data_IF_678499094481
#
_entry.id   IF_678499094481
#
_cell.length_a   1.000
_cell.length_b   1.000
_cell.length_c   1.000
_cell.angle_alpha   90.00
_cell.angle_beta   90.00
_cell.angle_gamma   90.00
#
_symmetry.space_group_name_H-M   'P 1'
#
loop_
_entity.id
_entity.type
_entity.pdbx_description
1 polymer ?
#
# COMPACT_ATOMS: atom_id res chain seq x y z
N UNK A 1 -21.42 -14.03 15.86
CA UNK A 1 -20.66 -14.69 14.51
C UNK A 1 -19.23 -14.21 14.02
N UNK A 2 -18.59 -14.29 14.29
CA UNK A 2 -17.03 -14.05 13.74
C UNK A 2 -16.68 -14.58 12.50
N UNK A 3 -16.88 -13.82 11.66
CA UNK A 3 -16.16 -13.83 10.29
C UNK A 3 -15.27 -13.70 10.03
N UNK A 4 -14.52 -15.34 10.37
CA UNK A 4 -12.74 -15.49 9.82
C UNK A 4 -12.38 -14.46 8.68
N UNK A 5 -12.56 -13.73 8.74
CA UNK A 5 -11.76 -12.99 7.77
C UNK A 5 -10.82 -13.52 7.16
N UNK A 6 -10.37 -14.76 6.26
CA UNK A 6 -9.25 -15.44 5.63
C UNK A 6 -8.24 -14.27 5.09
N UNK A 7 -7.57 -13.57 5.55
CA UNK A 7 -6.89 -12.52 4.67
C UNK A 7 -6.15 -12.76 3.50
N UNK A 8 -6.38 -12.97 2.58
CA UNK A 8 -6.05 -13.60 1.28
C UNK A 8 -4.61 -12.56 1.00
N UNK A 9 -3.20 -13.79 0.69
CA UNK A 9 -2.33 -13.51 0.66
C UNK A 9 -1.58 -12.96 -0.96
N UNK A 10 -1.66 -12.21 -1.44
CA UNK A 10 -1.08 -11.65 -2.65
C UNK A 10 0.43 -11.71 -2.83
N UNK A 11 1.15 -12.44 -4.03
CA UNK A 11 2.41 -11.76 -4.41
C UNK A 11 1.93 -10.90 -4.95
N UNK A 12 2.86 -9.75 -4.78
CA UNK A 12 2.99 -8.47 -5.43
C UNK A 12 4.47 -8.15 -6.34
N UNK A 13 4.66 -8.19 -8.06
CA UNK A 13 5.70 -8.16 -8.41
C UNK A 13 5.68 -6.74 -9.13
N UNK A 14 6.37 -5.55 -8.53
CA UNK A 14 6.30 -4.04 -8.74
C UNK A 14 6.06 -3.74 -10.50
N UNK A 15 7.01 -4.45 -10.93
CA UNK A 15 7.55 -3.94 -12.27
C UNK A 15 6.12 -5.07 -13.42
N UNK A 16 5.62 -5.83 -12.90
CA UNK A 16 4.40 -6.45 -13.54
C UNK A 16 3.28 -5.78 -13.33
N UNK A 17 2.98 -5.54 -12.23
CA UNK A 17 1.71 -4.66 -11.66
C UNK A 17 2.03 -3.08 -12.63
N UNK A 18 2.88 -2.89 -12.51
CA UNK A 18 3.50 -0.99 -12.92
C UNK A 18 3.19 -1.23 -14.50
N UNK A 19 3.51 -2.28 -15.35
CA UNK A 19 3.13 -2.35 -16.51
C UNK A 19 1.80 -2.84 -17.00
N UNK A 20 0.93 -3.72 -16.42
CA UNK A 20 -0.40 -3.50 -16.62
C UNK A 20 -1.04 -2.31 -16.25
N UNK A 21 -1.01 -1.44 -15.16
CA UNK A 21 -1.62 0.03 -15.18
C UNK A 21 -0.96 0.27 -16.48
N UNK A 22 0.21 0.81 -16.50
CA UNK A 22 0.60 1.22 -17.54
C UNK A 22 0.20 1.24 -18.98
N UNK A 23 -0.23 0.10 -19.26
CA UNK A 23 -0.51 -0.18 -20.51
C UNK A 23 -1.85 0.08 -21.07
N UNK A 24 -2.38 0.82 -20.05
CA UNK A 24 -3.90 1.41 -20.06
C UNK A 24 -4.14 2.47 -20.49
N UNK A 25 -3.27 3.50 -20.39
CA UNK A 25 -2.53 4.56 -21.08
C UNK A 25 -2.36 4.37 -22.62
N UNK A 26 -3.45 5.37 -23.28
CA UNK A 26 -3.80 5.06 -24.92
C UNK A 26 -2.13 5.71 -25.44
N UNK A 27 -2.04 7.32 -25.05
CA UNK A 27 -0.55 8.24 -25.29
C UNK A 27 0.64 7.95 -24.53
N UNK A 28 1.84 7.94 -25.22
CA UNK A 28 3.10 7.64 -24.86
C UNK A 28 3.07 8.47 -23.57
N UNK A 29 2.64 10.08 -23.97
CA UNK A 29 2.59 10.96 -23.10
C UNK A 29 2.23 10.82 -21.87
N UNK A 30 0.66 10.18 -21.63
CA UNK A 30 0.47 9.47 -20.61
C UNK A 30 0.80 8.07 -19.85
N UNK A 31 1.58 7.43 -20.79
CA UNK A 31 2.58 6.36 -19.98
C UNK A 31 3.53 7.09 -19.38
N UNK A 32 4.42 7.81 -19.98
CA UNK A 32 5.48 8.42 -19.16
C UNK A 32 5.66 9.67 -17.94
N UNK A 33 3.91 10.11 -17.70
CA UNK A 33 3.74 10.62 -17.00
C UNK A 33 3.19 9.86 -15.62
N UNK A 34 2.49 8.50 -15.87
CA UNK A 34 1.95 7.96 -14.64
C UNK A 34 3.41 7.22 -14.22
N UNK A 35 4.40 6.76 -15.37
CA UNK A 35 5.81 6.52 -14.43
C UNK A 35 6.57 7.20 -13.84
N UNK A 36 6.78 8.51 -14.48
CA UNK A 36 7.39 9.59 -13.80
C UNK A 36 6.50 9.93 -12.34
N UNK A 37 5.23 10.11 -12.04
CA UNK A 37 4.45 10.60 -10.87
C UNK A 37 4.82 8.83 -10.03
N UNK A 38 4.80 7.51 -10.30
CA UNK A 38 4.66 6.88 -9.84
C UNK A 38 6.14 6.28 -9.22
N UNK A 39 7.46 6.56 -9.91
CA UNK A 39 8.99 6.74 -9.41
C UNK A 39 9.33 7.87 -8.60
N UNK A 40 8.27 8.98 -8.62
CA UNK A 40 8.25 10.28 -7.81
C UNK A 40 7.92 10.37 -6.69
N UNK A 41 6.43 9.33 -6.49
CA UNK A 41 6.13 9.38 -5.00
C UNK A 41 6.37 8.30 -4.13
N UNK A 42 7.06 6.72 -4.55
CA UNK A 42 8.26 6.05 -4.56
C UNK A 42 9.25 6.80 -3.59
N UNK A 43 10.08 7.31 -4.69
CA UNK A 43 11.29 8.21 -3.82
C UNK A 43 10.92 8.86 -2.77
N UNK A 44 9.50 9.70 -2.75
CA UNK A 44 9.07 10.63 -1.96
C UNK A 44 8.75 9.67 -0.38
N UNK A 45 8.53 8.76 -0.55
CA UNK A 45 7.91 7.34 0.57
C UNK A 45 9.44 7.46 1.02
N UNK A 46 10.02 6.76 0.27
CA UNK A 46 11.49 6.03 0.60
C UNK A 46 12.25 7.38 1.81
N UNK A 47 12.51 8.96 1.11
CA UNK A 47 13.46 9.67 1.10
C UNK A 47 12.38 10.01 3.05
N UNK A 48 11.35 10.12 3.08
CA UNK A 48 10.18 10.94 4.32
C UNK A 48 10.59 9.08 5.52
N UNK A 49 10.69 8.33 5.16
CA UNK A 49 10.84 7.33 6.07
C UNK A 49 12.18 6.77 6.43
N UNK A 50 13.22 7.04 5.85
CA UNK A 50 14.44 7.43 6.05
C UNK A 50 15.19 8.43 7.11
N UNK A 51 14.30 9.19 6.62
CA UNK A 51 14.83 10.86 7.97
C UNK A 51 13.41 10.62 8.73
N UNK A 52 12.45 9.60 8.95
CA UNK A 52 11.53 9.31 10.52
C UNK A 52 11.80 8.75 11.43
N UNK A 53 12.39 7.15 10.67
CA UNK A 53 12.67 5.94 11.56
C UNK A 53 13.95 6.17 12.07
N UNK A 54 13.56 6.62 13.66
CA UNK A 54 15.00 5.98 14.29
C UNK A 54 15.08 4.75 15.16
N UNK A 55 14.01 4.08 15.28
CA UNK A 55 14.30 3.03 16.63
C UNK A 55 13.63 1.53 15.42
N UNK A 56 12.95 1.78 13.92
CA UNK A 56 12.85 0.72 13.35
C UNK A 56 14.13 0.08 11.97
N UNK A 57 13.58 -0.71 11.94
CA UNK A 57 14.48 -1.39 10.34
C UNK A 57 14.63 -0.17 9.01
N UNK A 58 15.87 0.12 8.98
CA UNK A 58 16.06 0.51 7.39
C UNK A 58 16.73 -0.25 6.27
N UNK A 59 15.97 -0.97 5.60
CA UNK A 59 16.48 -2.10 4.64
C UNK A 59 15.75 -1.56 3.91
N UNK A 60 16.62 -0.71 3.13
CA UNK A 60 16.61 -0.38 1.46
C UNK A 60 15.24 -0.99 0.19
N UNK A 61 15.94 -2.29 0.30
CA UNK A 61 15.15 -3.12 -0.47
C UNK A 61 13.56 -3.25 0.17
N UNK A 62 13.58 -3.73 1.59
CA UNK A 62 12.44 -3.66 1.77
C UNK A 62 11.54 -2.47 2.27
N UNK A 63 12.34 -1.85 2.25
CA UNK A 63 11.48 0.00 2.17
C UNK A 63 11.28 0.38 0.48
N UNK A 64 11.96 0.11 -0.39
CA UNK A 64 11.57 0.30 -2.06
C UNK A 64 10.40 -0.63 -2.13
N UNK A 65 10.39 -2.16 -2.05
CA UNK A 65 9.16 -2.75 -2.17
C UNK A 65 8.10 -2.50 -1.53
N UNK A 66 8.02 -1.86 -0.01
CA UNK A 66 6.99 -1.46 0.83
C UNK A 66 6.35 -0.19 0.06
N UNK A 67 7.10 0.55 -0.56
CA UNK A 67 6.81 2.23 -1.26
C UNK A 67 6.08 1.55 -2.50
N UNK A 68 6.68 0.91 -3.39
CA UNK A 68 5.78 0.15 -4.21
C UNK A 68 4.24 -0.81 -4.02
N UNK A 69 3.88 -1.07 -2.88
CA UNK A 69 2.97 -1.62 -2.46
C UNK A 69 1.76 -0.53 -2.15
N UNK A 70 2.57 0.68 -1.21
CA UNK A 70 2.03 1.67 -0.83
C UNK A 70 1.09 2.08 -2.38
N UNK A 71 2.21 2.71 -3.63
CA UNK A 71 1.65 3.52 -4.40
C UNK A 71 0.61 2.44 -5.32
N UNK A 72 0.74 1.03 -5.22
CA UNK A 72 -0.48 0.33 -5.73
C UNK A 72 -1.84 0.46 -5.25
N UNK A 73 -1.66 0.68 -4.07
CA UNK A 73 -3.03 0.66 -3.10
C UNK A 73 -3.73 2.15 -3.12
N UNK A 74 -2.46 3.16 -3.25
CA UNK A 74 -3.29 4.33 -3.46
C UNK A 74 -3.83 4.86 -4.94
N UNK A 75 -3.04 3.68 -6.09
CA UNK A 75 -3.69 4.04 -7.51
C UNK A 75 -4.86 3.40 -7.68
N UNK A 76 -5.26 1.85 -7.22
CA UNK A 76 -6.28 1.57 -6.99
C UNK A 76 -7.97 2.05 -6.27
N UNK A 77 -7.40 2.71 -5.13
CA UNK A 77 -8.23 3.27 -4.54
C UNK A 77 -8.55 4.82 -5.06
N UNK A 78 -8.14 5.65 -5.54
CA UNK A 78 -7.74 6.62 -6.04
C UNK A 78 -8.71 6.05 -7.44
N UNK A 79 -8.86 5.13 -8.28
CA UNK A 79 -9.73 4.68 -9.14
C UNK A 79 -10.98 4.02 -9.28
N UNK A 80 -11.37 3.49 -7.77
CA UNK A 80 -12.06 2.95 -6.63
C UNK A 80 -13.17 3.81 -6.30
N UNK A 81 -12.65 5.66 -5.94
CA UNK A 81 -13.59 6.43 -4.82
C UNK A 81 -13.70 7.59 -6.21
N UNK A 82 -15.10 8.23 -5.49
CA UNK A 82 -15.66 9.32 -5.85
C UNK A 82 -14.55 10.72 -5.54
N UNK A 83 -14.09 11.27 -6.46
CA UNK A 83 -13.35 12.54 -5.92
C UNK A 83 -14.71 13.88 -5.11
N UNK A 84 -13.99 13.87 -4.05
CA UNK A 84 -14.66 14.47 -2.71
C UNK A 84 -15.86 15.73 -3.90
N UNK A 85 -15.48 16.18 -4.87
CA UNK A 85 -16.15 17.66 -5.49
C UNK A 85 -17.24 16.79 -6.05
N UNK A 86 -17.24 15.40 -6.94
CA UNK A 86 -18.84 14.81 -7.13
C UNK A 86 -19.69 14.72 -6.32
N UNK A 87 -19.93 15.26 -5.83
CA UNK A 87 -21.68 15.25 -4.90
C UNK A 87 -22.56 13.97 -5.36
N UNK A 88 -22.79 12.98 -4.74
CA UNK A 88 -24.11 11.89 -5.25
C UNK A 88 -23.57 10.90 -6.24
N UNK A 89 -22.42 10.70 -7.06
CA UNK A 89 -22.06 9.73 -7.96
C UNK A 89 -21.32 8.50 -7.12
N UNK A 90 -22.10 7.33 -7.69
CA UNK A 90 -21.73 5.89 -7.34
C UNK A 90 -19.80 5.84 -7.55
N UNK A 91 -19.43 5.26 -6.76
CA UNK A 91 -18.13 5.06 -7.01
C UNK A 91 -17.64 4.07 -7.94
N UNK A 92 -16.73 4.27 -8.85
CA UNK A 92 -16.73 3.89 -10.13
C UNK A 92 -15.76 2.16 -9.76
N UNK A 93 -16.07 1.00 -10.18
CA UNK A 93 -16.27 -0.35 -10.04
C UNK A 93 -14.25 -0.57 -11.05
N UNK A 94 -13.59 -1.20 -10.32
CA UNK A 94 -12.59 -1.50 -10.95
C UNK A 94 -12.79 -2.11 -11.90
N UNK A 95 -11.61 -1.82 -13.07
CA UNK A 95 -11.71 -2.33 -14.60
C UNK A 95 -10.79 -3.62 -13.93
N UNK A 96 -12.05 -4.78 -15.13
CA UNK A 96 -11.20 -6.09 -14.92
C UNK A 96 -9.50 -6.20 -15.16
N UNK A 97 -9.15 -5.60 -15.72
CA UNK A 97 -7.80 -5.51 -16.25
C UNK A 97 -6.95 -5.60 -15.41
N UNK A 98 -7.20 -4.71 -13.58
CA UNK A 98 -6.21 -4.28 -13.01
C UNK A 98 -6.19 -5.76 -11.86
N UNK A 99 -5.44 -6.56 -11.20
CA UNK A 99 -5.63 -7.35 -10.52
C UNK A 99 -5.72 -6.68 -9.07
N UNK A 100 -6.60 -7.11 -8.50
CA UNK A 100 -6.78 -6.88 -6.91
C UNK A 100 -6.17 -7.58 -6.38
N UNK A 101 -4.93 -7.05 -5.55
CA UNK A 101 -4.23 -7.74 -4.37
C UNK A 101 -3.95 -7.41 -3.03
N UNK A 102 -3.63 -7.98 -2.11
CA UNK A 102 -3.71 -7.67 -0.90
C UNK A 102 -5.03 -8.36 0.18
N UNK A 103 -5.33 -7.94 0.98
CA UNK A 103 -4.51 -6.80 2.07
C UNK A 103 -2.99 -7.19 2.83
N UNK A 104 -2.78 -8.51 2.67
CA UNK A 104 -1.54 -8.77 2.87
C UNK A 104 -0.53 -9.76 1.68
N UNK A 105 0.20 -8.67 1.22
CA UNK A 105 1.26 -8.57 0.42
C UNK A 105 3.00 -9.72 0.44
N UNK A 106 3.25 -10.37 -0.31
CA UNK A 106 3.64 -11.69 -0.21
C UNK A 106 5.09 -10.69 -1.22
N UNK A 107 6.61 -10.42 -1.07
CA UNK A 107 7.14 -10.58 -2.10
C UNK A 107 7.71 -11.78 -3.16
N UNK A 108 7.95 -11.22 -4.05
CA UNK A 108 8.19 -12.34 -5.11
C UNK A 108 9.41 -13.86 -4.92
N UNK A 109 8.81 -14.94 -4.68
CA UNK A 109 9.68 -15.69 -3.86
C UNK A 109 10.10 -16.51 -5.10
N UNK A 110 11.48 -17.03 -4.53
CA UNK A 110 12.32 -17.76 -5.74
C UNK A 110 11.94 -18.29 -6.75
N UNK A 111 10.95 -18.87 -7.05
CA UNK A 111 10.00 -19.90 -8.51
C UNK A 111 9.98 -18.12 -8.94
N UNK A 112 9.29 -17.10 -8.68
CA UNK A 112 9.39 -16.19 -9.45
C UNK A 112 10.36 -15.44 -10.39
N UNK A 113 11.29 -15.31 -9.44
CA UNK A 113 13.17 -14.97 -9.56
C UNK A 113 13.37 -15.81 -10.84
N UNK A 114 13.86 -17.31 -10.71
CA UNK A 114 14.09 -18.23 -11.32
C UNK A 114 12.93 -18.57 -12.41
N UNK A 115 12.14 -18.56 -13.03
CA UNK A 115 11.25 -18.83 -13.95
C UNK A 115 11.36 -17.34 -15.14
N UNK A 116 11.32 -16.41 -14.44
CA UNK A 116 11.29 -15.47 -15.12
C UNK A 116 12.30 -14.86 -15.88
N UNK A 117 13.97 -14.62 -14.78
CA UNK A 117 14.63 -14.63 -15.17
C UNK A 117 16.29 -15.48 -14.98
N UNK A 118 17.16 -15.38 -14.85
CA UNK A 118 18.50 -16.47 -14.72
C UNK A 118 18.89 -15.92 -13.25
N UNK A 119 18.58 -16.32 -11.90
CA UNK A 119 18.99 -15.06 -11.15
C UNK A 119 20.45 -15.64 -10.54
N UNK A 120 21.11 -13.90 -10.55
CA UNK A 120 22.03 -13.69 -9.79
C UNK A 120 21.83 -13.61 -8.30
N UNK A 121 21.18 -14.33 -7.23
CA UNK A 121 20.31 -14.43 -6.17
C UNK A 121 21.02 -13.98 -5.27
N UNK A 122 20.94 -13.17 -5.13
CA UNK A 122 22.02 -11.91 -4.37
C UNK A 122 20.81 -12.04 -2.74
N UNK A 123 21.26 -12.63 -1.51
CA UNK A 123 20.57 -12.86 -0.52
C UNK A 123 19.72 -11.47 0.01
N UNK A 124 19.65 -10.54 -0.60
CA UNK A 124 19.05 -9.26 -0.03
C UNK A 124 17.67 -8.84 -0.84
N UNK A 125 17.21 -9.84 -1.71
CA UNK A 125 16.00 -9.42 -2.03
C UNK A 125 15.13 -11.26 -1.60
N UNK A 126 15.80 -12.04 -1.22
CA UNK A 126 14.66 -12.82 -0.50
C UNK A 126 14.75 -13.00 0.49
N UNK A 127 15.18 -12.06 1.44
CA UNK A 127 14.73 -11.98 2.84
C UNK A 127 13.85 -10.84 3.12
N UNK A 128 13.26 -9.67 1.98
CA UNK A 128 12.30 -9.39 1.80
C UNK A 128 11.31 -9.57 2.66
N UNK A 129 10.29 -9.27 3.77
CA UNK A 129 9.19 -9.62 4.70
C UNK A 129 8.08 -9.40 4.30
N UNK A 130 6.84 -10.10 4.40
CA UNK A 130 5.46 -9.42 3.98
C UNK A 130 4.76 -8.10 4.44
N UNK A 131 4.13 -7.81 3.69
CA UNK A 131 3.38 -6.43 4.33
C UNK A 131 1.73 -6.66 4.50
N UNK A 132 1.19 -6.32 5.22
CA UNK A 132 -0.41 -6.25 5.86
C UNK A 132 -0.34 -4.48 5.17
N UNK A 133 -1.23 -4.26 4.55
CA UNK A 133 -2.07 -2.75 4.14
C UNK A 133 -3.13 -2.46 4.99
N UNK A 134 -3.23 -1.61 5.83
CA UNK A 134 -4.21 -0.79 6.56
C UNK A 134 -5.13 -0.26 5.96
N UNK A 135 -5.85 -0.12 4.76
CA UNK A 135 -6.28 0.90 4.09
C UNK A 135 -7.83 0.94 3.64
N UNK A 136 -8.49 1.64 3.65
CA UNK A 136 -9.56 1.99 3.11
C UNK A 136 -10.71 1.04 2.07
N UNK A 137 -9.69 0.72 1.65
CA UNK A 137 -9.89 0.27 0.37
C UNK A 137 -10.20 -1.25 1.02
N UNK A 138 -9.49 -1.72 1.79
CA UNK A 138 -9.63 -3.23 2.10
C UNK A 138 -10.34 -3.43 3.57
N UNK A 139 -10.57 -1.78 4.14
CA UNK A 139 -10.86 -1.73 5.30
C UNK A 139 -12.28 -1.11 5.58
N UNK A 140 -13.62 -0.60 4.65
CA UNK A 140 -14.08 0.39 4.27
C UNK A 140 -14.41 1.08 5.49
N UNK A 141 -14.72 0.38 6.82
CA UNK A 141 -15.46 0.68 8.27
C UNK A 141 -14.10 1.08 9.32
N UNK A 142 -12.81 1.74 9.01
CA UNK A 142 -11.69 1.98 9.74
C UNK A 142 -11.84 3.18 10.16
N UNK A 143 -12.50 4.35 9.26
CA UNK A 143 -12.87 6.04 9.63
C UNK A 143 -14.40 5.65 10.21
N UNK A 144 -15.06 4.74 9.87
CA UNK A 144 -16.53 4.93 10.57
C UNK A 144 -17.22 5.35 11.50
N UNK A 145 -16.24 5.68 12.52
CA UNK A 145 -15.93 6.22 14.03
C UNK A 145 -14.58 5.97 14.99
N UNK A 146 -14.46 7.24 15.45
CA UNK A 146 -13.29 7.14 16.62
C UNK A 146 -13.29 6.37 17.33
N UNK A 147 -12.10 5.83 17.63
CA UNK A 147 -11.93 4.64 18.87
C UNK A 147 -11.80 5.53 20.19
N UNK A 148 -12.04 6.35 20.36
CA UNK A 148 -11.74 7.36 21.86
C UNK A 148 -12.73 7.56 21.80
N UNK A 149 -13.53 8.77 21.10
CA UNK A 149 -14.81 9.18 21.16
C UNK A 149 -15.94 8.65 20.87
N UNK A 150 -15.99 7.67 19.72
CA UNK A 150 -16.95 7.13 18.81
C UNK A 150 -17.89 7.51 18.07
N UNK A 151 -16.87 9.45 17.94
CA UNK A 151 -17.67 10.48 16.59
C UNK A 151 -17.68 9.92 15.30
N UNK A 152 -18.09 10.11 14.75
CA UNK A 152 -18.43 10.49 13.07
C UNK A 152 -17.44 10.96 11.85
N UNK A 153 -16.85 12.00 13.12
CA UNK A 153 -16.03 13.23 12.40
C UNK A 153 -14.51 12.97 12.48
N UNK A 154 -14.25 11.77 11.72
CA UNK A 154 -12.78 11.34 11.06
C UNK A 154 -12.26 12.16 9.75
N UNK A 155 -11.22 12.24 9.51
CA UNK A 155 -10.36 12.44 8.68
C UNK A 155 -9.35 11.66 8.41
N UNK A 156 -9.06 11.37 7.20
CA UNK A 156 -8.43 10.35 6.34
C UNK A 156 -7.13 11.59 6.09
N UNK A 157 -5.92 11.53 6.69
CA UNK A 157 -4.27 12.78 6.52
C UNK A 157 -3.89 11.55 5.38
N UNK A 158 -3.63 10.46 5.30
CA UNK A 158 -2.67 10.11 4.41
C UNK A 158 -2.21 8.55 4.82
N UNK A 159 -0.66 8.78 4.61
CA UNK A 159 -0.09 7.53 4.59
C UNK A 159 0.48 7.92 6.37
N UNK A 160 0.72 7.13 7.09
CA UNK A 160 2.16 7.36 8.02
C UNK A 160 3.43 7.69 7.80
N UNK A 161 3.51 8.68 7.80
CA UNK A 161 5.26 9.42 7.54
C UNK A 161 6.11 8.58 8.20
N UNK A 162 6.33 8.16 9.14
CA UNK A 162 7.30 7.22 9.65
C UNK A 162 7.09 5.60 8.84
N UNK A 163 6.56 5.47 8.27
CA UNK A 163 6.59 3.93 7.54
C UNK A 163 5.91 3.08 7.94
N UNK A 164 5.97 1.35 7.15
CA UNK A 164 5.91 0.60 7.79
C UNK A 164 6.46 0.51 8.92
N UNK A 165 5.75 -0.52 9.92
CA UNK A 165 6.30 -1.08 11.57
C UNK A 165 6.69 -2.02 11.13
N UNK A 166 7.12 -2.84 11.86
CA UNK A 166 7.56 -4.16 12.70
C UNK A 166 6.54 -4.85 13.66
N UNK A 167 5.80 -5.73 13.07
CA UNK A 167 5.18 -6.41 13.84
C UNK A 167 5.15 -7.95 14.03
N UNK A 168 5.12 -7.90 15.34
CA UNK A 168 6.02 -9.35 15.80
C UNK A 168 5.03 -10.06 16.29
N UNK A 169 4.47 -11.31 15.25
CA UNK A 169 3.65 -12.08 15.21
C UNK A 169 4.41 -13.64 15.69
N UNK A 170 3.65 -14.31 16.43
CA UNK A 170 4.19 -15.46 16.92
C UNK A 170 5.04 -16.19 15.93
N UNK A 171 4.62 -16.29 14.65
CA UNK A 171 4.97 -17.24 13.39
C UNK A 171 6.09 -16.50 12.63
N UNK A 172 6.03 -15.66 12.30
CA UNK A 172 7.10 -15.01 11.16
C UNK A 172 7.02 -13.36 11.65
N UNK A 173 7.97 -12.42 11.49
CA UNK A 173 8.41 -11.01 11.27
C UNK A 173 7.43 -10.06 10.29
N UNK A 174 6.89 -9.70 10.37
CA UNK A 174 5.56 -8.98 9.64
C UNK A 174 6.07 -8.15 9.71
N UNK A 175 5.77 -7.05 8.73
CA UNK A 175 5.32 -5.39 8.32
C UNK A 175 4.53 -5.12 8.43
N UNK A 176 3.83 -4.13 9.23
CA UNK A 176 2.39 -3.11 8.64
C UNK A 176 2.69 -2.18 8.66
N UNK A 177 1.67 -1.71 7.85
CA UNK A 177 1.62 -0.27 7.40
C UNK A 177 0.18 -0.14 7.00
N UNK A 178 -0.06 1.18 7.66
CA UNK A 178 -1.68 1.95 7.55
C UNK A 178 -1.92 3.38 7.45
N UNK A 179 -3.56 3.89 7.22
CA UNK A 179 -3.38 5.36 7.07
C UNK A 179 -3.96 6.28 8.70
N UNK A 180 -3.36 7.46 8.33
CA UNK A 180 -3.51 8.18 9.44
C UNK A 180 -5.02 8.53 9.48
N UNK A 181 -5.57 8.28 10.44
CA UNK A 181 -6.87 8.83 10.74
C UNK A 181 -6.77 9.92 12.03
N UNK A 182 -7.31 11.38 11.50
CA UNK A 182 -7.48 12.15 12.64
C UNK A 182 -9.12 12.16 13.20
N UNK A 183 -9.05 12.20 14.62
CA UNK A 183 -10.96 12.75 14.63
C UNK A 183 -10.67 14.05 14.83
N UNK A 184 -11.40 15.20 14.36
CA UNK A 184 -11.93 16.75 15.08
C UNK A 184 -12.08 17.12 16.21
N UNK A 185 -12.59 15.80 16.96
CA UNK A 185 -12.68 15.98 18.06
C UNK A 185 -12.03 15.70 19.32
N UNK A 186 -10.94 15.15 19.33
CA UNK A 186 -10.26 14.69 20.16
C UNK A 186 -8.72 15.61 19.42
N UNK A 187 -8.70 16.63 18.25
CA UNK A 187 -7.58 17.25 18.11
C UNK A 187 -7.24 18.45 19.06
N UNK A 188 -5.81 17.42 19.34
CA UNK A 188 -5.23 17.86 20.90
C UNK A 188 -5.36 17.76 22.31
N UNK A 189 -5.97 16.58 22.00
CA UNK A 189 -5.65 15.08 23.33
C UNK A 189 -4.19 14.72 23.35
N UNK A 190 -3.78 15.20 23.02
CA UNK A 190 -1.69 14.28 22.87
C UNK A 190 -0.95 15.22 22.48
#
# INVERSE_FOLDING_TARGET
>A
MSENTEMSSSVFEPATIKAIIKNRFTTQDARNKFESEWEQNVRQHLKNWERNRKNQSNVKAQLGWEAEVVKYVSVIHKLTTVHGNKKGAAPPSLKKDIPILGPHFLPPGYIHAQKRDMPQITPNISCIRAITVVHLFYFPTINACCPLCSSGDTLLEGWTTKGPCDVHGLHWDEHAIGVQIICKQCQGQF
#
